data_IF_051416490755
#
_entry.id   IF_051416490755
#
_cell.length_a   1.000
_cell.length_b   1.000
_cell.length_c   1.000
_cell.angle_alpha   90.00
_cell.angle_beta   90.00
_cell.angle_gamma   90.00
#
_symmetry.space_group_name_H-M   'P 1'
#
loop_
_entity.id
_entity.type
_entity.pdbx_description
1 polymer ?
#
# COMPACT_ATOMS: atom_id res chain seq x y z
N UNK A 1 -4.04 25.06 22.32
CA UNK A 1 -3.92 23.57 21.54
C UNK A 1 -3.81 23.99 20.01
N UNK A 2 -4.27 24.74 19.24
CA UNK A 2 -3.49 25.00 18.03
C UNK A 2 -2.34 24.90 17.89
N UNK A 3 -1.01 25.56 18.93
CA UNK A 3 0.20 25.71 19.19
C UNK A 3 1.02 24.10 19.68
N UNK A 4 0.10 23.22 20.19
CA UNK A 4 0.48 21.65 20.44
C UNK A 4 0.67 20.54 18.69
N UNK A 5 -0.41 21.41 17.97
CA UNK A 5 0.46 20.76 16.20
C UNK A 5 1.83 21.20 15.72
N UNK A 6 1.86 22.10 15.89
CA UNK A 6 2.40 23.35 15.53
C UNK A 6 4.03 23.25 16.06
N UNK A 7 3.64 23.26 17.56
CA UNK A 7 3.91 22.58 18.77
C UNK A 7 4.98 21.74 18.09
N UNK A 8 4.44 20.22 18.37
CA UNK A 8 4.56 19.29 17.56
C UNK A 8 6.28 18.97 16.68
N UNK A 9 5.87 20.11 16.18
CA UNK A 9 6.68 20.08 14.86
C UNK A 9 8.14 20.90 15.52
N UNK A 10 8.04 21.91 16.65
CA UNK A 10 8.81 22.85 16.65
C UNK A 10 9.58 22.26 18.18
N UNK A 11 8.84 21.08 18.70
CA UNK A 11 9.37 20.28 19.43
C UNK A 11 10.85 19.25 19.68
N UNK A 12 10.79 18.93 18.57
CA UNK A 12 11.43 17.87 18.14
C UNK A 12 12.80 18.53 17.79
N UNK A 13 14.10 18.27 18.65
CA UNK A 13 15.34 19.21 18.50
C UNK A 13 15.67 18.60 16.71
N UNK A 14 16.01 19.79 16.36
CA UNK A 14 17.11 19.38 14.85
C UNK A 14 18.63 19.52 16.05
N UNK A 15 18.76 18.38 15.85
CA UNK A 15 20.22 17.54 16.37
C UNK A 15 20.96 18.11 15.04
N UNK A 16 21.96 19.42 14.62
CA UNK A 16 22.71 19.41 13.76
C UNK A 16 23.76 18.45 13.36
N UNK A 17 23.83 18.16 12.18
CA UNK A 17 25.18 17.26 11.09
C UNK A 17 24.27 16.34 10.77
N UNK A 18 23.94 16.19 9.54
CA UNK A 18 25.43 16.35 8.32
C UNK A 18 24.07 17.51 7.57
N UNK A 19 24.65 18.25 6.83
CA UNK A 19 24.66 18.86 5.16
C UNK A 19 23.28 19.33 4.65
N UNK A 20 22.55 19.72 5.51
CA UNK A 20 21.23 20.47 5.10
C UNK A 20 21.33 21.46 3.99
N UNK A 21 22.51 21.85 3.73
CA UNK A 21 22.35 22.57 2.43
C UNK A 21 22.68 22.23 0.83
N UNK A 22 23.02 21.10 0.69
CA UNK A 22 23.05 19.97 -0.36
C UNK A 22 21.66 19.60 -0.81
N UNK A 23 20.97 19.06 0.26
CA UNK A 23 20.09 18.30 -0.50
C UNK A 23 18.86 19.22 -0.55
N UNK A 24 18.72 20.75 -0.19
CA UNK A 24 17.50 21.55 -0.22
C UNK A 24 17.99 22.35 -1.81
N UNK A 25 19.32 22.58 -2.32
CA UNK A 25 19.45 22.94 -3.41
C UNK A 25 19.20 21.75 -4.69
N UNK A 26 19.30 20.71 -4.63
CA UNK A 26 18.73 19.42 -5.10
C UNK A 26 17.25 19.70 -5.49
N UNK A 27 16.23 19.91 -4.04
CA UNK A 27 14.95 19.66 -4.59
C UNK A 27 14.60 21.04 -4.94
N UNK A 28 15.29 22.58 -5.39
CA UNK A 28 14.47 23.50 -5.68
C UNK A 28 14.63 23.50 -7.59
N UNK A 29 16.09 22.46 -7.78
CA UNK A 29 16.76 22.48 -9.28
C UNK A 29 15.31 21.78 -10.31
N UNK A 30 14.50 21.11 -9.72
CA UNK A 30 13.36 20.09 -10.66
C UNK A 30 12.13 20.82 -10.55
N UNK A 31 12.28 22.02 -10.35
CA UNK A 31 10.68 23.20 -10.20
C UNK A 31 10.94 23.90 -11.90
N UNK A 32 11.74 24.27 -12.04
CA UNK A 32 12.16 24.86 -13.16
C UNK A 32 12.85 24.17 -14.74
N UNK A 33 11.59 23.67 -15.35
CA UNK A 33 11.74 23.04 -16.65
C UNK A 33 10.23 22.57 -17.44
N UNK A 34 9.64 23.37 -17.81
CA UNK A 34 8.73 23.75 -19.38
C UNK A 34 7.51 23.05 -19.18
N UNK A 35 6.63 23.94 -18.92
CA UNK A 35 5.21 23.91 -19.58
C UNK A 35 5.58 24.02 -21.28
N UNK A 36 5.14 23.11 -22.13
CA UNK A 36 4.40 23.40 -23.36
C UNK A 36 4.15 21.68 -23.87
N UNK A 37 3.07 21.68 -23.72
CA UNK A 37 2.41 20.53 -24.17
C UNK A 37 2.18 20.72 -25.42
N UNK A 38 2.46 20.42 -26.77
CA UNK A 38 1.57 20.52 -27.86
C UNK A 38 0.51 19.07 -28.07
N UNK A 39 -0.70 19.34 -28.03
CA UNK A 39 -1.53 18.76 -28.25
C UNK A 39 -1.83 17.24 -29.56
N UNK A 40 -0.98 16.25 -28.78
CA UNK A 40 -1.35 14.99 -29.43
C UNK A 40 -2.59 14.21 -29.41
N UNK A 41 -3.55 14.50 -30.55
CA UNK A 41 -4.71 13.81 -30.33
C UNK A 41 -4.37 12.34 -30.65
N UNK A 42 -4.08 11.66 -29.70
CA UNK A 42 -3.93 9.80 -29.68
C UNK A 42 -5.54 9.44 -30.05
N UNK A 43 -5.65 8.42 -30.87
CA UNK A 43 -6.79 7.53 -31.03
C UNK A 43 -7.24 6.83 -29.84
N UNK A 44 -8.75 6.94 -29.74
CA UNK A 44 -9.30 6.48 -28.35
C UNK A 44 -8.85 5.48 -28.51
N UNK A 45 -7.98 4.65 -27.63
CA UNK A 45 -7.87 2.96 -27.06
C UNK A 45 -9.37 2.70 -26.40
N UNK A 46 -10.34 2.45 -26.79
CA UNK A 46 -11.59 1.34 -26.27
C UNK A 46 -11.23 0.48 -25.04
N UNK A 47 -11.00 1.05 -23.90
CA UNK A 47 -11.13 0.72 -22.62
C UNK A 47 -11.40 -0.77 -22.28
N UNK A 48 -10.73 -1.33 -22.54
CA UNK A 48 -11.49 -3.27 -22.21
C UNK A 48 -11.86 -3.12 -20.92
N UNK A 49 -12.86 -3.45 -20.48
CA UNK A 49 -13.15 -3.88 -19.15
C UNK A 49 -12.61 -4.94 -18.49
N UNK A 50 -11.39 -5.10 -17.91
CA UNK A 50 -10.80 -5.92 -16.97
C UNK A 50 -11.69 -6.54 -15.92
N UNK A 51 -12.44 -8.08 -15.57
CA UNK A 51 -12.81 -8.36 -14.93
C UNK A 51 -11.68 -7.91 -12.83
N UNK A 52 -12.47 -7.30 -11.82
CA UNK A 52 -12.06 -7.07 -10.88
C UNK A 52 -13.31 -7.55 -9.72
N UNK A 53 -12.96 -7.33 -8.77
CA UNK A 53 -13.64 -8.10 -7.32
C UNK A 53 -13.30 -7.46 -5.89
N UNK A 54 -14.12 -6.18 -5.26
CA UNK A 54 -14.02 -5.96 -3.90
C UNK A 54 -13.88 -7.18 -2.61
N UNK A 55 -13.21 -7.34 -1.41
CA UNK A 55 -13.20 -7.86 -0.27
C UNK A 55 -12.74 -7.18 0.38
N UNK A 56 -13.50 -7.00 1.63
CA UNK A 56 -14.02 -5.98 2.99
C UNK A 56 -13.64 -5.96 3.91
N UNK A 57 -13.55 -7.96 4.28
CA UNK A 57 -13.15 -8.22 5.56
C UNK A 57 -11.89 -9.62 4.68
N UNK A 58 -11.21 -9.71 6.14
CA UNK A 58 -9.50 -10.59 5.98
C UNK A 58 -10.43 -11.98 5.63
N UNK A 59 -11.20 -12.41 6.37
CA UNK A 59 -12.14 -13.60 6.16
C UNK A 59 -11.62 -14.03 4.97
N UNK A 60 -12.88 -12.73 4.00
CA UNK A 60 -13.23 -12.67 2.66
C UNK A 60 -11.86 -12.82 1.58
N UNK A 61 -10.87 -12.12 2.14
CA UNK A 61 -9.89 -12.08 1.66
C UNK A 61 -9.18 -12.81 1.23
N UNK A 62 -8.91 -13.71 2.79
CA UNK A 62 -8.00 -14.89 2.97
C UNK A 62 -8.76 -16.47 2.10
N UNK A 63 -10.44 -16.05 1.85
CA UNK A 63 -10.88 -17.74 1.23
C UNK A 63 -10.47 -17.05 0.02
N UNK A 64 -10.93 -16.27 -0.54
CA UNK A 64 -10.43 -15.16 -2.02
C UNK A 64 -9.01 -15.87 -2.75
N UNK A 65 -7.70 -15.61 -2.06
CA UNK A 65 -6.63 -15.94 -1.73
C UNK A 65 -6.67 -17.20 -1.88
N UNK A 66 -6.72 -18.14 -1.26
CA UNK A 66 -7.01 -19.85 -1.16
C UNK A 66 -6.88 -20.17 -1.99
N UNK A 67 -8.09 -19.69 -2.99
CA UNK A 67 -8.99 -20.54 -4.08
C UNK A 67 -8.18 -19.81 -5.36
N UNK A 68 -7.96 -18.26 -5.15
CA UNK A 68 -6.95 -18.18 -6.35
C UNK A 68 -5.60 -18.93 -6.51
N UNK A 69 -5.08 -19.28 -5.57
CA UNK A 69 -3.86 -19.74 -5.28
C UNK A 69 -4.14 -21.54 -5.65
N UNK A 70 -4.95 -22.25 -5.37
CA UNK A 70 -5.79 -23.76 -5.24
C UNK A 70 -5.75 -23.48 -6.88
N UNK A 71 -6.68 -22.93 -7.85
CA UNK A 71 -6.36 -22.31 -9.35
C UNK A 71 -5.55 -22.38 -10.17
N UNK A 72 -4.53 -21.94 -9.17
CA UNK A 72 -3.61 -21.82 -9.85
C UNK A 72 -2.73 -22.49 -11.25
N UNK A 73 -2.05 -22.59 -11.78
CA UNK A 73 -1.48 -23.54 -12.50
C UNK A 73 -0.53 -23.33 -13.43
N UNK A 74 0.40 -22.54 -13.39
CA UNK A 74 1.71 -21.86 -13.63
C UNK A 74 2.72 -21.30 -12.68
N UNK A 75 1.87 -20.04 -11.88
CA UNK A 75 3.04 -19.48 -11.60
C UNK A 75 1.91 -18.65 -10.23
N UNK A 76 2.50 -18.80 -8.89
CA UNK A 76 2.49 -18.30 -7.73
C UNK A 76 3.25 -16.92 -6.66
N UNK A 77 3.30 -15.93 -6.68
CA UNK A 77 4.49 -15.51 -6.34
C UNK A 77 3.82 -14.18 -5.41
N UNK A 78 4.10 -14.31 -3.91
CA UNK A 78 3.30 -13.44 -2.87
C UNK A 78 4.34 -12.70 -2.58
N UNK A 79 4.03 -11.17 -1.88
CA UNK A 79 4.47 -10.53 -1.18
C UNK A 79 3.51 -10.09 -0.34
N UNK A 80 4.41 -10.22 0.92
CA UNK A 80 3.76 -10.30 2.30
C UNK A 80 4.46 -9.51 3.75
N UNK A 81 3.85 -8.37 4.44
CA UNK A 81 5.18 -8.05 5.56
C UNK A 81 4.38 -8.75 6.54
N UNK A 82 3.52 -9.14 6.89
CA UNK A 82 2.96 -10.18 8.10
C UNK A 82 2.23 -11.45 7.66
N UNK A 83 3.32 -12.48 7.15
CA UNK A 83 2.67 -14.05 7.44
C UNK A 83 3.39 -15.03 8.32
N UNK A 84 2.14 -15.37 9.47
CA UNK A 84 2.23 -15.97 10.18
C UNK A 84 2.70 -17.59 10.26
N UNK A 85 3.33 -18.18 10.83
CA UNK A 85 3.95 -19.47 10.77
C UNK A 85 2.80 -20.19 11.24
N UNK A 86 1.33 -19.98 11.68
CA UNK A 86 0.44 -20.53 12.39
C UNK A 86 -0.98 -20.22 11.56
N UNK A 87 -2.12 -21.14 11.90
CA UNK A 87 -3.24 -20.84 11.02
C UNK A 87 -3.54 -20.41 9.94
N UNK A 88 -4.12 -19.18 9.62
CA UNK A 88 -4.07 -18.91 7.99
C UNK A 88 -2.53 -19.28 7.26
N UNK A 89 -1.97 -18.58 7.45
CA UNK A 89 -0.90 -18.54 7.25
C UNK A 89 -0.16 -19.85 7.41
N UNK A 90 0.41 -20.84 7.97
CA UNK A 90 0.34 -21.91 7.75
C UNK A 90 -0.60 -23.18 6.77
N UNK A 91 -1.87 -22.67 6.93
CA UNK A 91 -2.58 -23.28 5.70
C UNK A 91 -2.43 -22.87 4.50
N UNK A 92 -2.05 -21.00 4.42
CA UNK A 92 -1.30 -21.31 2.99
C UNK A 92 -0.20 -22.16 2.16
N UNK A 93 1.16 -21.95 3.15
CA UNK A 93 2.07 -22.15 3.08
C UNK A 93 1.38 -24.15 2.47
N UNK A 94 0.80 -24.53 3.35
CA UNK A 94 0.70 -25.97 3.36
C UNK A 94 -0.14 -26.34 1.48
N UNK A 95 -0.86 -24.76 0.92
CA UNK A 95 -1.52 -25.07 -0.12
C UNK A 95 -0.52 -24.74 -0.88
N UNK A 96 0.51 -23.74 -0.86
CA UNK A 96 1.27 -23.65 -1.55
C UNK A 96 2.41 -24.45 -1.93
N UNK A 97 2.85 -25.78 -1.19
CA UNK A 97 3.59 -26.45 -1.15
C UNK A 97 3.19 -27.93 -1.70
N UNK A 98 1.98 -27.97 -1.95
CA UNK A 98 0.60 -28.76 -2.30
C UNK A 98 1.05 -28.02 -4.37
N UNK A 99 0.49 -27.11 -4.49
CA UNK A 99 1.29 -26.55 -5.92
C UNK A 99 2.42 -26.80 -6.46
N UNK A 100 3.68 -26.50 -5.63
CA UNK A 100 4.79 -26.20 -5.88
C UNK A 100 5.38 -28.01 -6.27
N UNK A 101 4.56 -29.16 -5.87
CA UNK A 101 4.52 -30.64 -5.68
C UNK A 101 3.64 -30.67 -7.71
N UNK A 102 2.89 -30.18 -7.47
CA UNK A 102 1.81 -30.26 -8.88
C UNK A 102 2.75 -29.73 -10.15
N UNK A 103 3.80 -28.99 -10.00
CA UNK A 103 4.76 -28.18 -10.72
C UNK A 103 4.30 -26.74 -11.00
N UNK A 104 3.60 -26.17 -10.19
CA UNK A 104 2.99 -24.48 -10.16
C UNK A 104 4.14 -23.82 -9.68
N UNK A 105 5.26 -23.39 -10.31
CA UNK A 105 6.19 -22.44 -9.33
C UNK A 105 5.92 -21.17 -8.78
N UNK A 106 5.99 -21.43 -7.43
CA UNK A 106 6.20 -21.13 -6.37
C UNK A 106 6.85 -20.09 -5.31
N UNK A 107 6.87 -18.71 -5.67
CA UNK A 107 7.87 -18.04 -4.70
C UNK A 107 7.03 -17.10 -3.65
N UNK A 108 7.50 -16.84 -2.31
CA UNK A 108 7.03 -16.16 -1.86
C UNK A 108 8.10 -15.36 -0.80
N UNK A 109 7.91 -13.82 -0.58
CA UNK A 109 8.82 -13.00 -0.13
C UNK A 109 8.06 -11.87 0.51
N UNK A 110 8.40 -12.14 1.92
CA UNK A 110 8.16 -11.78 2.94
C UNK A 110 9.37 -11.12 3.73
N UNK A 111 8.38 -9.84 4.40
CA UNK A 111 9.31 -9.14 5.29
C UNK A 111 10.14 -9.81 6.64
N UNK A 112 11.19 -10.10 6.95
CA UNK A 112 12.26 -10.33 7.73
C UNK A 112 12.08 -9.70 9.38
N UNK A 113 10.66 -8.67 9.08
CA UNK A 113 10.46 -8.50 10.52
C UNK A 113 8.94 -8.96 11.03
N UNK A 114 8.38 -8.29 10.28
CA UNK A 114 6.97 -8.53 10.24
C UNK A 114 6.79 -10.25 10.09
N UNK A 115 7.60 -11.46 9.93
CA UNK A 115 7.83 -12.38 9.46
C UNK A 115 8.70 -13.25 9.63
N UNK A 116 8.91 -12.93 11.04
CA UNK A 116 10.59 -13.02 11.82
C UNK A 116 10.13 -14.35 11.53
N UNK A 117 11.60 -15.30 11.35
CA UNK A 117 11.72 -16.58 11.38
C UNK A 117 10.78 -17.83 10.37
N UNK A 118 10.01 -17.08 9.44
CA UNK A 118 8.78 -17.32 8.90
C UNK A 118 9.79 -18.53 7.56
N UNK A 119 10.97 -18.28 6.65
CA UNK A 119 11.81 -18.47 6.27
C UNK A 119 12.24 -19.97 6.45
N UNK A 120 12.79 -19.66 8.02
CA UNK A 120 13.32 -20.83 8.48
C UNK A 120 12.44 -21.98 9.14
N UNK A 121 11.16 -21.60 9.66
CA UNK A 121 9.82 -22.25 9.96
C UNK A 121 9.63 -24.04 9.02
N UNK A 122 9.28 -24.77 10.02
CA UNK A 122 9.14 -26.25 9.66
C UNK A 122 8.36 -26.15 8.23
N UNK A 123 7.30 -24.93 7.86
CA UNK A 123 6.34 -24.76 7.11
C UNK A 123 7.03 -24.06 5.48
N UNK A 124 8.21 -23.41 6.29
CA UNK A 124 9.10 -22.63 5.12
C UNK A 124 9.82 -23.72 4.56
N UNK A 125 10.40 -24.96 5.28
CA UNK A 125 11.23 -25.84 4.76
C UNK A 125 10.55 -26.79 4.15
N UNK A 126 9.05 -26.85 4.60
CA UNK A 126 8.26 -28.17 3.45
C UNK A 126 8.00 -27.32 2.06
N UNK A 127 8.01 -25.93 1.98
CA UNK A 127 8.06 -25.27 0.69
C UNK A 127 9.13 -25.67 0.00
N UNK A 128 10.53 -25.35 0.64
CA UNK A 128 11.28 -25.42 -0.05
C UNK A 128 11.72 -26.94 -0.48
N UNK A 129 11.13 -28.08 -0.22
CA UNK A 129 11.57 -29.00 -0.07
C UNK A 129 10.23 -29.47 -0.87
N UNK A 130 9.35 -29.14 -1.26
CA UNK A 130 7.80 -29.30 -2.71
C UNK A 130 8.79 -28.50 -3.82
N UNK A 131 9.78 -27.72 -4.06
CA UNK A 131 10.42 -27.07 -5.30
C UNK A 131 9.85 -25.58 -4.91
N UNK A 132 9.08 -25.33 -3.79
CA UNK A 132 8.87 -24.01 -3.85
C UNK A 132 9.95 -22.86 -3.23
N UNK A 133 9.84 -21.43 -3.54
CA UNK A 133 11.36 -20.81 -3.33
C UNK A 133 10.63 -20.06 -2.02
N UNK A 134 11.38 -19.28 -0.62
CA UNK A 134 10.53 -18.44 -0.29
C UNK A 134 11.99 -18.00 0.44
N UNK A 135 11.73 -16.42 0.64
CA UNK A 135 12.78 -15.58 0.43
C UNK A 135 12.74 -14.18 1.58
N UNK A 136 13.37 -13.61 3.01
CA UNK A 136 13.12 -12.77 3.46
C UNK A 136 13.58 -11.13 3.36
N UNK A 137 12.96 -10.06 2.93
CA UNK A 137 13.38 -8.95 2.35
C UNK A 137 14.17 -8.48 4.00
N UNK A 138 15.14 -8.14 3.81
CA UNK A 138 15.80 -6.57 4.66
C UNK A 138 16.36 -8.17 5.82
N UNK A 139 16.49 -9.53 5.71
CA UNK A 139 16.91 -9.86 7.18
C UNK A 139 17.68 -9.26 8.17
N UNK A 140 17.97 -9.34 9.60
CA UNK A 140 18.59 -8.97 11.05
C UNK A 140 19.81 -9.12 10.63
N UNK A 141 20.80 -10.15 9.37
CA UNK A 141 21.64 -9.98 9.11
C UNK A 141 22.29 -8.80 8.49
N UNK A 142 21.18 -8.05 7.39
CA UNK A 142 21.27 -6.96 5.99
C UNK A 142 21.63 -5.91 6.94
N UNK A 143 20.98 -5.61 8.49
CA UNK A 143 20.56 -4.96 9.26
C UNK A 143 22.54 -4.22 9.61
N UNK A 144 22.97 -5.09 10.04
CA UNK A 144 24.29 -4.88 10.20
C UNK A 144 25.37 -5.21 8.71
N UNK A 145 25.12 -5.18 7.81
CA UNK A 145 25.79 -4.91 6.37
C UNK A 145 25.29 -3.71 5.45
N UNK A 146 24.10 -3.19 6.36
CA UNK A 146 23.21 -2.52 5.36
C UNK A 146 22.18 -1.35 6.54
N UNK A 147 23.07 -0.85 7.31
CA UNK A 147 22.24 0.03 8.23
C UNK A 147 21.28 0.98 8.25
N UNK A 148 21.26 1.60 7.06
CA UNK A 148 20.07 2.55 6.50
C UNK A 148 19.39 1.81 5.59
N UNK A 149 19.61 0.94 4.35
CA UNK A 149 18.96 0.39 3.39
C UNK A 149 17.64 -1.00 4.11
N UNK A 150 19.01 -1.86 5.26
CA UNK A 150 18.25 -2.44 6.04
C UNK A 150 16.86 -2.34 7.21
N UNK A 151 16.90 -0.90 7.17
CA UNK A 151 15.97 -0.24 8.31
C UNK A 151 14.33 -0.55 7.42
N UNK A 152 14.72 -0.51 5.97
CA UNK A 152 13.77 -0.31 5.27
C UNK A 152 12.54 -1.63 5.25
N UNK A 153 11.15 -1.78 5.48
CA UNK A 153 10.45 -3.32 5.29
C UNK A 153 9.69 -3.10 4.36
N UNK A 154 9.72 -4.48 4.00
CA UNK A 154 8.07 -5.03 2.67
C UNK A 154 7.05 -4.54 3.15
N UNK A 155 6.30 -4.16 3.25
CA UNK A 155 4.99 -3.71 3.35
C UNK A 155 3.78 -3.93 2.32
N UNK A 156 4.31 -4.08 1.32
CA UNK A 156 3.49 -4.54 0.56
C UNK A 156 2.35 -5.92 0.66
N UNK A 157 1.33 -6.05 0.04
CA UNK A 157 0.62 -6.84 0.28
C UNK A 157 0.32 -7.65 -1.15
N UNK A 158 0.48 -8.47 -1.79
CA UNK A 158 0.80 -9.00 -3.10
C UNK A 158 0.09 -10.18 -3.19
N UNK A 159 -0.39 -10.78 -3.82
CA UNK A 159 -0.56 -12.28 -4.45
C UNK A 159 -1.07 -12.09 -6.23
N UNK A 160 0.12 -12.65 -6.50
CA UNK A 160 0.08 -12.86 -7.99
C UNK A 160 -0.09 -14.61 -8.24
N UNK A 161 -1.08 -14.89 -9.29
CA UNK A 161 -0.99 -15.73 -9.90
C UNK A 161 -1.45 -16.17 -11.53
N UNK A 162 -0.66 -16.78 -12.47
CA UNK A 162 -0.70 -17.48 -13.47
C UNK A 162 0.18 -16.12 -14.01
N UNK A 163 0.77 -14.87 -13.97
CA UNK A 163 1.03 -13.75 -14.33
C UNK A 163 -0.55 -13.09 -14.79
N UNK A 164 -1.52 -13.29 -14.66
CA UNK A 164 -2.70 -13.26 -15.11
C UNK A 164 -4.24 -12.14 -14.13
N UNK A 165 -3.44 -12.62 -12.74
CA UNK A 165 -4.53 -12.16 -11.42
C UNK A 165 -3.58 -11.54 -10.41
N UNK A 166 -3.87 -10.87 -10.35
CA UNK A 166 -3.64 -9.81 -8.69
C UNK A 166 -4.24 -9.82 -7.69
N UNK A 167 -4.14 -10.17 -6.57
CA UNK A 167 -4.74 -8.98 -5.56
C UNK A 167 -3.72 -8.40 -4.62
N UNK A 168 -3.89 -7.08 -4.40
CA UNK A 168 -3.65 -6.16 -3.70
C UNK A 168 -4.16 -5.20 -3.13
N UNK A 169 -3.58 -4.74 -1.54
CA UNK A 169 -4.39 -3.56 -0.48
C UNK A 169 -3.73 -4.01 0.69
N UNK A 170 -4.50 -3.92 1.72
CA UNK A 170 -4.18 -3.91 3.42
C UNK A 170 -3.98 -5.40 3.88
N UNK A 171 -4.34 -6.39 3.81
CA UNK A 171 -5.21 -7.38 4.64
C UNK A 171 -3.46 -8.72 4.61
N UNK A 172 -3.43 -8.71 6.13
CA UNK A 172 -2.43 -9.69 6.31
C UNK A 172 -2.69 -11.20 6.63
N UNK A 173 -1.84 -12.24 6.53
CA UNK A 173 -2.00 -13.41 7.15
C UNK A 173 -1.75 -13.76 8.53
N UNK A 174 -2.60 -13.10 9.65
CA UNK A 174 -2.24 -13.76 10.58
C UNK A 174 -3.88 -13.69 11.75
N UNK A 175 -4.06 -14.97 11.79
CA UNK A 175 -5.29 -14.95 12.40
C UNK A 175 -5.86 -13.77 13.70
N UNK A 176 -4.97 -13.42 14.21
CA UNK A 176 -5.46 -11.82 15.47
C UNK A 176 -5.92 -10.94 14.45
N UNK A 177 -5.92 -11.12 13.31
CA UNK A 177 -6.77 -10.01 12.51
C UNK A 177 -7.64 -9.97 11.48
N UNK A 178 -8.11 -11.93 11.97
CA UNK A 178 -9.63 -12.40 11.05
C UNK A 178 -10.40 -11.19 11.19
N UNK A 179 -10.72 -10.95 12.21
CA UNK A 179 -12.00 -9.99 12.26
C UNK A 179 -11.82 -8.30 11.59
N UNK A 180 -10.34 -8.06 11.53
CA UNK A 180 -10.32 -6.74 11.19
C UNK A 180 -10.73 -6.58 9.88
N UNK A 181 -11.35 -4.59 9.86
CA UNK A 181 -11.94 -4.94 8.38
C UNK A 181 -10.69 -3.64 7.51
N UNK A 182 -10.39 -4.71 6.77
CA UNK A 182 -9.29 -4.60 5.58
C UNK A 182 -9.88 -5.08 4.12
N UNK A 183 -9.37 -4.00 3.20
CA UNK A 183 -9.80 -4.30 1.95
C UNK A 183 -8.76 -4.37 1.05
N UNK A 184 -9.09 -5.66 0.34
CA UNK A 184 -7.94 -6.18 -1.02
C UNK A 184 -8.82 -5.84 -2.19
N UNK A 185 -8.57 -5.72 -3.39
CA UNK A 185 -8.74 -5.77 -4.77
C UNK A 185 -8.27 -6.85 -5.14
N UNK A 186 -9.10 -7.95 -6.48
CA UNK A 186 -8.72 -8.89 -7.25
C UNK A 186 -8.68 -7.90 -8.78
N UNK A 187 -7.70 -7.84 -9.39
CA UNK A 187 -7.47 -7.22 -10.88
C UNK A 187 -6.99 -8.34 -11.78
N UNK A 188 -7.77 -8.02 -13.23
CA UNK A 188 -7.00 -8.78 -14.12
C UNK A 188 -6.43 -7.56 -14.94
N UNK A 189 -6.07 -7.94 -16.04
CA UNK A 189 -5.32 -7.18 -17.29
C UNK A 189 -4.02 -6.61 -16.59
N UNK A 190 -3.41 -5.55 -17.95
CA UNK A 190 -1.97 -4.68 -18.19
C UNK A 190 -1.72 -5.14 -16.75
N UNK A 191 -2.40 -4.05 -15.54
CA UNK A 191 -1.76 -3.91 -14.22
C UNK A 191 -1.24 -5.22 -13.93
N UNK A 192 -1.55 -6.48 -13.78
CA UNK A 192 -0.89 -7.49 -13.58
C UNK A 192 0.80 -7.47 -14.01
N UNK A 193 0.76 -7.20 -14.84
CA UNK A 193 2.56 -7.23 -16.04
C UNK A 193 3.07 -6.30 -14.92
N UNK A 194 2.95 -4.83 -14.85
CA UNK A 194 3.23 -3.83 -13.64
C UNK A 194 3.72 -4.34 -12.65
N UNK A 195 2.81 -4.97 -11.53
CA UNK A 195 2.54 -5.59 -10.45
C UNK A 195 3.89 -6.70 -10.77
N UNK A 196 3.52 -7.59 -11.46
CA UNK A 196 4.65 -8.50 -11.88
C UNK A 196 6.30 -7.78 -11.88
N UNK A 197 6.46 -7.02 -12.55
CA UNK A 197 7.52 -6.35 -12.69
C UNK A 197 8.36 -5.60 -11.25
N UNK A 198 7.62 -5.31 -10.46
CA UNK A 198 7.97 -4.89 -9.12
C UNK A 198 7.99 -5.84 -8.41
N UNK A 199 7.21 -6.81 -8.16
CA UNK A 199 7.93 -8.46 -7.94
C UNK A 199 9.35 -8.89 -8.19
N UNK A 200 9.69 -8.89 -9.15
CA UNK A 200 11.02 -9.35 -9.76
C UNK A 200 11.82 -8.44 -9.35
N UNK A 201 11.79 -7.40 -9.23
CA UNK A 201 12.78 -6.22 -8.70
C UNK A 201 12.64 -6.53 -7.33
N UNK A 202 12.10 -6.77 -6.28
CA UNK A 202 11.91 -6.80 -5.12
C UNK A 202 12.54 -8.69 -4.53
N UNK A 203 12.01 -9.22 -5.07
CA UNK A 203 12.66 -10.33 -5.32
C UNK A 203 14.38 -10.31 -5.47
N UNK A 204 14.97 -10.23 -6.48
CA UNK A 204 16.55 -10.02 -6.40
C UNK A 204 17.19 -9.22 -6.20
N UNK A 205 16.34 -7.84 -5.20
CA UNK A 205 16.71 -7.18 -4.34
C UNK A 205 17.20 -8.41 -2.88
N UNK A 206 15.59 -9.05 -2.54
CA UNK A 206 16.34 -10.02 -1.11
C UNK A 206 17.01 -11.06 -2.00
N UNK A 207 17.97 -11.24 -2.87
CA UNK A 207 18.64 -12.51 -3.07
C UNK A 207 17.60 -13.63 -3.85
N UNK A 208 16.42 -13.24 -4.56
CA UNK A 208 16.03 -14.63 -4.72
C UNK A 208 16.69 -14.54 -6.25
N UNK A 209 16.73 -16.12 -6.79
CA UNK A 209 17.46 -16.29 -8.02
C UNK A 209 16.31 -15.79 -8.82
N UNK A 210 16.74 -15.15 -9.83
CA UNK A 210 16.15 -14.29 -11.01
C UNK A 210 16.21 -15.47 -12.21
N UNK A 211 14.91 -16.26 -12.36
CA UNK A 211 14.77 -17.16 -13.77
C UNK A 211 14.50 -16.10 -15.15
N UNK A 212 13.91 -15.06 -15.17
CA UNK A 212 13.77 -14.32 -16.25
C UNK A 212 15.09 -12.82 -16.36
N UNK A 213 15.28 -12.67 -17.54
CA UNK A 213 15.79 -11.99 -17.89
C UNK A 213 14.31 -10.58 -17.84
N UNK A 214 14.80 -9.76 -16.54
CA UNK A 214 13.65 -9.00 -16.38
C UNK A 214 12.71 -8.59 -17.76
N UNK A 215 11.47 -8.65 -17.59
CA UNK A 215 10.57 -8.31 -18.49
C UNK A 215 11.08 -6.69 -18.78
N UNK A 216 11.36 -6.13 -19.68
CA UNK A 216 12.10 -4.76 -20.49
C UNK A 216 10.52 -4.09 -19.62
N UNK A 217 11.04 -3.09 -18.36
CA UNK A 217 10.17 -2.45 -17.89
C UNK A 217 8.98 -1.63 -18.88
N UNK A 218 7.87 -2.52 -18.90
CA UNK A 218 7.69 -1.34 -19.61
C UNK A 218 6.59 -0.19 -19.61
N UNK A 219 7.80 0.80 -19.65
CA UNK A 219 7.80 2.38 -20.23
C UNK A 219 6.94 2.80 -18.69
N UNK A 220 6.86 4.21 -18.68
CA UNK A 220 5.59 4.54 -18.12
C UNK A 220 4.16 3.66 -18.02
N UNK A 221 3.44 3.40 -17.20
CA UNK A 221 1.87 3.05 -17.25
C UNK A 221 1.31 3.45 -18.05
N UNK A 222 0.57 3.32 -18.97
CA UNK A 222 -0.40 3.64 -20.02
C UNK A 222 -1.31 5.04 -18.78
N UNK A 223 -1.23 6.00 -19.20
CA UNK A 223 -2.41 7.03 -18.25
C UNK A 223 -3.59 6.76 -18.43
N UNK A 224 -3.87 6.03 -20.14
CA UNK A 224 -5.30 5.80 -20.30
C UNK A 224 -5.50 4.76 -19.53
N UNK A 225 -4.80 3.75 -18.80
CA UNK A 225 -5.07 2.30 -18.74
C UNK A 225 -6.00 2.30 -17.57
N UNK A 226 -7.49 1.74 -17.33
CA UNK A 226 -7.93 1.29 -16.25
C UNK A 226 -8.06 1.37 -15.67
N UNK A 227 -6.55 0.65 -15.11
CA UNK A 227 -5.97 0.15 -13.67
C UNK A 227 -4.59 0.88 -13.57
N UNK A 228 -3.94 1.70 -12.78
CA UNK A 228 -2.71 2.23 -12.34
C UNK A 228 -1.69 1.26 -11.03
N UNK A 229 -0.58 0.46 -11.25
CA UNK A 229 -0.19 0.21 -9.82
C UNK A 229 0.84 1.11 -9.66
N UNK A 230 0.67 1.54 -8.28
CA UNK A 230 1.12 2.41 -7.63
C UNK A 230 2.38 1.78 -6.68
N UNK A 231 3.64 2.56 -6.39
CA UNK A 231 4.64 1.77 -5.91
C UNK A 231 5.73 3.16 -4.98
N UNK A 232 5.38 2.83 -3.51
CA UNK A 232 6.94 3.20 -3.06
C UNK A 232 8.04 2.76 -2.62
N UNK A 233 9.11 3.47 -3.27
CA UNK A 233 10.32 1.87 -3.30
C UNK A 233 11.33 3.30 -2.47
N UNK A 234 12.03 3.17 -1.12
CA UNK A 234 12.99 4.38 -0.45
C UNK A 234 14.21 4.31 -1.41
N UNK A 235 14.62 3.00 -1.58
CA UNK A 235 15.55 2.70 -2.14
C UNK A 235 16.10 3.58 -3.81
N UNK A 236 14.47 3.48 -4.77
CA UNK A 236 14.70 3.95 -5.69
C UNK A 236 13.57 4.35 -6.00
N UNK A 237 13.29 5.77 -5.94
CA UNK A 237 12.18 6.83 -5.80
C UNK A 237 11.53 6.47 -7.37
N UNK A 238 10.56 6.26 -7.38
CA UNK A 238 9.86 6.00 -8.43
C UNK A 238 8.83 6.96 -9.40
N UNK A 239 8.72 6.95 -10.78
CA UNK A 239 7.64 8.14 -11.00
C UNK A 239 6.38 7.52 -10.49
N UNK A 240 6.11 6.24 -10.20
CA UNK A 240 4.73 5.49 -9.51
C UNK A 240 4.73 6.01 -7.89
N UNK A 241 5.61 6.62 -7.45
CA UNK A 241 5.15 7.14 -6.25
C UNK A 241 3.80 7.44 -5.25
N UNK A 242 3.52 6.64 -4.32
CA UNK A 242 2.41 6.23 -3.94
C UNK A 242 2.07 7.91 -2.85
N UNK A 243 3.40 8.68 -2.59
CA UNK A 243 3.15 9.76 -1.60
C UNK A 243 2.75 10.72 -2.38
N UNK A 244 3.82 10.84 -3.46
CA UNK A 244 3.78 11.49 -4.71
C UNK A 244 2.03 11.96 -5.63
N UNK A 245 1.64 10.73 -5.58
CA UNK A 245 0.29 10.80 -6.14
C UNK A 245 -0.83 11.08 -5.41
N UNK A 246 -0.65 10.75 -4.18
CA UNK A 246 -1.84 10.92 -3.09
C UNK A 246 -1.90 12.63 -3.25
N UNK A 247 -0.76 13.04 -2.35
CA UNK A 247 -0.10 14.80 -2.38
C UNK A 247 -0.89 15.45 -3.99
N UNK A 248 -0.21 15.11 -5.04
CA UNK A 248 -0.67 15.65 -6.00
C UNK A 248 -2.15 15.96 -6.20
N UNK A 249 -3.12 14.18 -6.06
CA UNK A 249 -4.25 14.36 -5.61
C UNK A 249 -5.39 15.22 -4.69
N UNK A 250 -4.77 15.21 -3.48
CA UNK A 250 -5.15 16.52 -2.55
C UNK A 250 -4.76 17.42 -2.86
N UNK A 251 -3.80 17.89 -3.75
CA UNK A 251 -3.12 19.39 -3.64
C UNK A 251 -4.34 20.30 -5.03
N UNK A 252 -4.67 19.05 -5.90
CA UNK A 252 -5.71 19.47 -6.70
C UNK A 252 -6.66 19.27 -6.97
N UNK A 253 -7.58 18.66 -5.44
CA UNK A 253 -8.90 18.14 -5.63
C UNK A 253 -9.63 19.41 -5.22
N UNK A 254 -10.69 19.78 -6.07
CA UNK A 254 -12.12 20.87 -5.93
C UNK A 254 -12.87 20.54 -5.32
N UNK A 255 -13.27 19.28 -5.17
CA UNK A 255 -14.92 19.16 -4.63
C UNK A 255 -14.59 18.76 -3.01
N UNK A 256 -14.00 16.88 -2.68
CA UNK A 256 -13.56 16.37 -1.74
C UNK A 256 -12.96 15.83 -1.78
N UNK A 257 -12.28 14.73 -0.74
CA UNK A 257 -11.18 14.18 -0.41
C UNK A 257 -11.95 13.24 0.66
N UNK A 258 -11.80 12.11 0.32
CA UNK A 258 -11.95 10.57 1.29
C UNK A 258 -11.01 9.88 1.70
N UNK A 259 -10.46 9.60 3.04
CA UNK A 259 -9.56 8.67 3.40
C UNK A 259 -9.84 8.07 4.27
N UNK A 260 -9.24 6.77 4.08
CA UNK A 260 -9.31 5.72 5.39
C UNK A 260 -7.90 5.25 5.75
N UNK A 261 -7.49 5.37 6.90
CA UNK A 261 -6.14 4.76 7.45
C UNK A 261 -6.61 4.28 8.65
N UNK A 262 -5.75 3.59 9.17
CA UNK A 262 -4.87 2.83 10.46
C UNK A 262 -4.49 3.82 11.05
N UNK A 263 -3.71 4.43 10.66
CA UNK A 263 -2.58 5.48 11.31
C UNK A 263 -2.46 6.84 10.66
N UNK A 264 -2.31 7.95 11.53
CA UNK A 264 -2.55 9.16 10.86
C UNK A 264 -1.60 9.81 11.64
N UNK A 265 -0.15 10.33 10.56
CA UNK A 265 1.08 10.41 12.08
C UNK A 265 1.49 11.65 10.16
N UNK A 266 1.29 12.69 9.47
CA UNK A 266 1.40 13.53 8.49
C UNK A 266 2.36 13.85 8.75
N UNK A 267 3.08 13.95 7.79
CA UNK A 267 4.68 14.96 7.77
C UNK A 267 4.19 16.23 7.15
N UNK A 268 4.86 17.27 7.33
CA UNK A 268 4.33 18.97 7.26
C UNK A 268 3.92 19.14 6.20
N UNK A 269 4.33 18.40 5.02
CA UNK A 269 3.97 18.66 3.52
C UNK A 269 2.28 18.06 3.14
N UNK A 270 2.32 16.57 3.85
CA UNK A 270 0.94 16.30 3.52
C UNK A 270 -0.32 17.08 4.28
N UNK A 271 0.25 17.86 5.62
CA UNK A 271 -0.22 18.11 6.91
C UNK A 271 -0.84 19.25 5.89
N UNK A 272 0.38 20.46 5.70
CA UNK A 272 -0.03 21.70 5.00
C UNK A 272 -0.97 21.51 3.57
N UNK A 273 -0.98 20.55 3.11
CA UNK A 273 -1.88 20.26 1.75
C UNK A 273 -3.40 19.51 2.35
N UNK A 274 -3.57 19.18 3.23
CA UNK A 274 -4.80 18.80 3.79
C UNK A 274 -5.74 20.09 4.45
N UNK A 275 -4.51 21.10 5.08
CA UNK A 275 -5.18 22.58 5.56
C UNK A 275 -5.58 23.60 4.69
N UNK A 276 -4.67 23.36 3.33
CA UNK A 276 -4.79 23.94 2.24
C UNK A 276 -6.40 23.25 1.38
N UNK A 277 -6.57 22.66 1.48
CA UNK A 277 -7.58 21.88 1.00
C UNK A 277 -8.64 22.39 1.76
N UNK A 278 -9.05 22.41 3.05
CA UNK A 278 -10.20 22.72 3.95
C UNK A 278 -10.43 24.13 3.60
N UNK A 279 -9.11 24.75 3.45
CA UNK A 279 -8.75 26.38 3.44
C UNK A 279 -9.58 26.93 2.17
N UNK A 280 -9.68 26.21 0.81
CA UNK A 280 -10.54 26.55 -0.35
C UNK A 280 -12.02 26.21 -0.27
N UNK A 281 -12.48 25.51 0.84
CA UNK A 281 -13.76 25.01 1.36
C UNK A 281 -13.81 23.51 0.62
N UNK A 282 -13.48 22.72 0.21
CA UNK A 282 -13.54 21.57 -0.42
C UNK A 282 -13.00 20.34 1.14
N UNK A 283 -14.29 19.09 0.80
CA UNK A 283 -14.78 18.42 1.84
C UNK A 283 -13.34 17.20 2.42
N UNK A 284 -12.99 17.85 3.26
CA UNK A 284 -12.13 16.24 4.03
C UNK A 284 -13.21 15.43 4.89
N UNK A 285 -12.66 14.55 4.57
CA UNK A 285 -13.89 12.69 5.45
C UNK A 285 -12.36 12.35 5.44
N UNK A 286 -12.04 12.06 6.87
CA UNK A 286 -11.24 11.00 7.50
C UNK A 286 -11.43 9.89 8.31
N UNK A 287 -11.77 8.64 7.93
CA UNK A 287 -11.64 7.41 8.88
C UNK A 287 -11.04 6.86 9.30
N UNK A 288 -10.99 6.76 10.64
CA UNK A 288 -9.53 5.93 11.64
C UNK A 288 -10.34 5.20 12.34
N UNK A 289 -9.56 4.18 12.73
CA UNK A 289 -9.79 3.18 14.00
C UNK A 289 -9.93 4.45 15.68
N UNK A 290 -11.67 3.43 16.48
CA UNK A 290 -11.80 4.36 17.30
C UNK A 290 -10.85 3.07 18.21
N UNK A 291 -10.01 2.54 17.84
CA UNK A 291 -8.94 1.46 18.84
C UNK A 291 -8.12 0.61 17.72
N UNK A 292 -7.04 0.96 17.74
CA UNK A 292 -5.86 0.19 16.84
C UNK A 292 -5.30 -0.50 17.98
N UNK A 293 -4.18 -1.50 17.05
CA UNK A 293 -3.83 -2.65 18.04
C UNK A 293 -2.53 -1.83 18.81
N UNK A 294 -2.43 -0.22 18.94
CA UNK A 294 -1.44 0.20 19.43
C UNK A 294 -2.19 1.48 20.29
N UNK A 295 -2.73 1.39 21.42
CA UNK A 295 -2.70 2.46 22.02
C UNK A 295 -2.45 3.72 21.96
N UNK A 296 -1.01 3.51 21.85
CA UNK A 296 -0.37 5.10 21.72
C UNK A 296 -0.24 5.93 20.30
N UNK A 297 -0.56 4.86 19.37
CA UNK A 297 -0.54 5.47 17.80
C UNK A 297 -2.39 6.08 17.90
N UNK A 298 -3.20 5.60 18.92
CA UNK A 298 -4.78 6.02 19.05
C UNK A 298 -4.65 7.37 19.18
N UNK A 299 -3.32 7.59 20.42
CA UNK A 299 -3.58 9.17 20.80
C UNK A 299 -2.97 10.29 19.95
N UNK A 300 -2.04 9.63 18.87
CA UNK A 300 -1.46 10.55 18.25
C UNK A 300 -2.76 10.83 17.23
N UNK A 301 -2.99 9.76 16.81
CA UNK A 301 -3.88 9.66 15.06
C UNK A 301 -5.20 10.46 15.81
N UNK A 302 -5.86 9.96 16.73
CA UNK A 302 -6.56 11.37 17.13
C UNK A 302 -6.56 12.62 17.49
N UNK A 303 -5.01 12.79 17.87
CA UNK A 303 -4.74 14.15 17.96
C UNK A 303 -4.73 14.91 16.92
N UNK A 304 -3.71 14.43 15.43
CA UNK A 304 -4.04 14.92 14.19
C UNK A 304 -5.60 15.10 13.75
N UNK A 305 -6.51 14.07 14.06
CA UNK A 305 -7.94 14.01 14.03
C UNK A 305 -8.93 15.29 14.02
N UNK A 306 -8.68 15.41 15.74
CA UNK A 306 -8.86 16.74 15.94
C UNK A 306 -8.43 18.08 15.70
N UNK A 307 -7.34 18.13 15.10
CA UNK A 307 -6.65 18.76 14.71
C UNK A 307 -6.87 19.65 13.67
N UNK A 308 -7.58 18.71 12.67
CA UNK A 308 -8.17 18.48 11.52
C UNK A 308 -9.38 18.85 11.53
N UNK A 309 -10.37 18.46 12.34
CA UNK A 309 -11.93 18.58 12.89
C UNK A 309 -12.16 20.12 13.33
N UNK A 310 -11.42 20.65 14.05
CA UNK A 310 -11.05 21.80 14.01
C UNK A 310 -11.08 23.11 13.26
N UNK A 311 -10.56 22.57 11.69
CA UNK A 311 -10.33 23.19 10.70
C UNK A 311 -11.22 23.15 9.57
N UNK A 312 -12.35 22.61 9.69
CA UNK A 312 -13.26 21.65 9.11
C UNK A 312 -13.45 20.54 8.87
N UNK A 313 -12.42 19.75 8.68
CA UNK A 313 -12.52 18.04 8.36
C UNK A 313 -13.90 17.65 9.19
N UNK A 314 -14.93 16.54 8.86
CA UNK A 314 -15.30 15.46 9.07
C UNK A 314 -13.98 14.08 9.66
N UNK A 315 -14.12 13.93 11.03
CA UNK A 315 -13.30 12.95 11.40
C UNK A 315 -14.16 11.68 11.69
N UNK A 316 -13.96 10.57 11.67
CA UNK A 316 -15.20 9.25 12.15
C UNK A 316 -14.00 8.56 12.68
N UNK A 317 -14.61 7.66 13.15
CA UNK A 317 -14.09 6.46 14.26
C UNK A 317 -15.02 5.18 13.93
N UNK A 318 -14.54 4.67 12.94
CA UNK A 318 -14.92 3.08 13.05
C UNK A 318 -14.54 2.45 14.54
N UNK A 319 -16.25 1.55 15.04
CA UNK A 319 -16.07 1.41 16.61
C UNK A 319 -16.15 0.19 16.20
N UNK A 320 -16.67 -1.12 15.22
CA UNK A 320 -16.83 -2.36 15.61
C UNK A 320 -15.52 -3.36 15.74
N UNK A 321 -14.32 -3.05 15.09
CA UNK A 321 -13.29 -3.94 14.96
C UNK A 321 -12.28 -2.61 14.79
N UNK A 322 -11.18 -3.26 14.76
CA UNK A 322 -9.94 -2.29 14.03
C UNK A 322 -9.96 -2.27 12.11
N UNK A 323 -10.25 -1.31 12.27
CA UNK A 323 -10.02 -0.60 10.86
C UNK A 323 -8.44 -0.18 10.41
N UNK A 324 -7.96 -1.75 9.17
CA UNK A 324 -7.04 -1.58 8.40
C UNK A 324 -6.79 -0.95 7.10
N UNK A 325 -7.77 -0.61 6.62
CA UNK A 325 -7.64 -0.05 5.32
C UNK A 325 -7.62 0.71 4.99
N UNK A 326 -6.42 0.92 3.68
CA UNK A 326 -5.74 2.32 3.14
C UNK A 326 -6.42 2.53 2.17
N UNK A 327 -7.48 3.53 1.86
CA UNK A 327 -8.64 3.83 0.90
C UNK A 327 -7.96 5.33 0.77
N UNK A 328 -8.37 5.70 -0.73
CA UNK A 328 -8.68 7.37 -0.95
C UNK A 328 -9.92 7.35 -1.84
N UNK A 329 -10.51 8.37 -1.92
CA UNK A 329 -10.92 9.45 -2.94
C UNK A 329 -11.28 10.31 -3.10
N UNK A 330 -10.85 10.67 -3.96
CA UNK A 330 -10.66 12.56 -4.45
C UNK A 330 -11.59 12.61 -5.86
N UNK A 331 -12.53 13.70 -5.30
CA UNK A 331 -13.13 14.41 -6.05
C UNK A 331 -14.51 13.58 -6.66
N UNK A 332 -14.91 12.46 -5.90
CA UNK A 332 -15.55 11.44 -6.24
C UNK A 332 -15.69 10.93 -7.70
N UNK A 333 -13.64 11.00 -8.30
CA UNK A 333 -13.67 10.67 -9.99
C UNK A 333 -12.25 9.76 -9.85
N UNK A 334 -11.47 9.99 -8.76
CA UNK A 334 -10.35 9.14 -8.68
C UNK A 334 -10.28 8.30 -7.57
N UNK A 335 -9.85 7.18 -7.19
CA UNK A 335 -10.00 6.25 -5.67
C UNK A 335 -8.54 4.93 -6.11
N UNK A 336 -8.39 4.95 -4.95
CA UNK A 336 -7.03 3.57 -4.52
C UNK A 336 -7.45 3.03 -3.44
N UNK A 337 -6.52 1.62 -3.51
CA UNK A 337 -6.64 0.77 -2.88
C UNK A 337 -4.82 0.45 -2.63
N UNK A 338 -4.45 0.79 -1.01
CA UNK A 338 -3.41 0.15 -0.97
C UNK A 338 -2.75 -0.36 0.18
N UNK A 339 -1.46 -0.55 0.44
CA UNK A 339 -0.82 -0.60 1.61
C UNK A 339 -0.30 0.51 2.55
N UNK A 340 -0.15 1.67 1.39
CA UNK A 340 0.40 2.55 2.35
C UNK A 340 0.00 3.53 3.33
N UNK A 341 0.40 3.73 4.93
CA UNK A 341 -0.36 4.01 5.45
C UNK A 341 0.29 5.70 5.76
N UNK A 342 -0.96 7.25 6.33
CA UNK A 342 -0.86 8.35 6.40
C UNK A 342 0.44 8.33 7.19
N UNK A 343 1.77 7.85 7.41
CA UNK A 343 2.64 7.96 8.86
C UNK A 343 3.87 7.83 8.32
N UNK A 344 5.01 8.43 8.91
CA UNK A 344 5.99 8.69 8.61
C UNK A 344 6.81 7.60 8.42
N UNK A 345 6.81 6.47 8.51
CA UNK A 345 7.01 4.97 7.77
C UNK A 345 6.71 4.92 6.74
N UNK A 346 5.29 4.75 6.11
CA UNK A 346 5.24 4.29 4.72
C UNK A 346 5.74 5.97 3.90
N UNK A 347 5.73 7.12 4.24
CA UNK A 347 6.10 8.48 3.82
C UNK A 347 7.50 8.48 2.90
N UNK A 348 8.47 7.51 4.15
CA UNK A 348 10.13 7.37 3.86
C UNK A 348 10.89 6.37 4.02
N UNK A 349 10.31 5.08 4.56
CA UNK A 349 10.42 3.70 5.18
C UNK A 349 10.74 2.50 4.48
N UNK A 350 9.34 2.37 4.24
CA UNK A 350 8.54 1.15 3.36
C UNK A 350 8.45 1.23 2.32
N UNK A 351 8.74 -0.06 1.44
CA UNK A 351 8.37 -0.60 0.54
C UNK A 351 6.91 -0.96 0.69
N UNK A 352 6.09 -0.08 -0.48
CA UNK A 352 4.77 -0.16 -0.21
C UNK A 352 4.24 -0.20 -1.70
N UNK A 353 2.83 -0.79 -1.88
CA UNK A 353 2.06 -0.55 -3.23
C UNK A 353 0.48 -0.13 -2.83
N UNK A 354 -0.21 0.13 -4.12
CA UNK A 354 -1.45 0.05 -4.55
C UNK A 354 -1.56 0.03 -6.04
N UNK A 355 -2.88 0.08 -5.98
CA UNK A 355 -3.78 0.54 -7.15
C UNK A 355 -4.88 1.50 -7.05
N UNK A 356 -4.58 2.19 -8.74
CA UNK A 356 -5.40 3.63 -8.37
C UNK A 356 -5.94 3.17 -10.00
N UNK A 357 -7.51 3.56 -9.62
CA UNK A 357 -8.58 3.93 -10.97
C UNK A 357 -9.27 5.47 -10.84
N UNK A 358 -9.36 5.58 -11.66
CA UNK A 358 -11.07 6.88 -11.95
C UNK A 358 -11.84 5.90 -13.17
N UNK A 359 -12.48 4.34 -13.05
CA UNK A 359 -13.18 3.91 -13.35
C UNK A 359 -14.50 4.19 -11.94
N UNK A 360 -15.70 4.79 -12.44
CA UNK A 360 -17.09 5.54 -11.69
C UNK A 360 -17.15 3.67 -11.16
N UNK A 361 -17.62 2.83 -11.71
CA UNK A 361 -18.14 1.98 -10.92
C UNK A 361 -16.76 1.35 -10.05
N UNK A 362 -15.76 1.19 -10.01
CA UNK A 362 -15.14 1.20 -8.78
C UNK A 362 -14.91 2.26 -8.07
N UNK A 363 -14.98 3.43 -8.41
CA UNK A 363 -15.03 4.72 -6.97
C UNK A 363 -16.86 4.41 -6.45
N UNK A 364 -17.94 4.03 -7.17
CA UNK A 364 -19.01 3.68 -6.61
C UNK A 364 -19.13 3.14 -5.84
N UNK A 365 -18.58 1.45 -5.83
CA UNK A 365 -18.14 0.34 -5.52
C UNK A 365 -17.14 0.64 -3.74
N UNK A 366 -16.57 1.37 -4.01
CA UNK A 366 -15.60 1.69 -2.95
C UNK A 366 -16.48 3.04 -2.15
N UNK A 367 -17.29 3.57 -2.36
CA UNK A 367 -18.22 4.88 -1.85
C UNK A 367 -19.17 4.03 -1.14
N UNK A 368 -19.63 2.91 -1.37
CA UNK A 368 -20.81 1.84 -1.09
C UNK A 368 -20.16 1.16 0.05
N UNK A 369 -18.87 0.75 0.28
CA UNK A 369 -18.13 0.44 1.59
C UNK A 369 -18.04 1.37 2.75
N UNK A 370 -17.72 2.80 1.99
CA UNK A 370 -17.24 3.57 2.66
C UNK A 370 -18.37 4.14 3.82
N UNK A 371 -19.51 3.83 2.57
CA UNK A 371 -21.06 4.39 3.31
C UNK A 371 -21.23 3.35 4.47
N UNK A 372 -20.88 2.11 4.37
CA UNK A 372 -21.17 0.76 5.38
C UNK A 372 -20.54 1.07 6.33
N UNK A 373 -19.00 1.71 6.42
CA UNK A 373 -17.92 1.76 7.30
C UNK A 373 -18.69 2.62 8.01
N UNK A 374 -18.85 4.27 7.65
CA UNK A 374 -19.48 4.86 7.91
C UNK A 374 -20.75 4.98 8.94
N UNK A 375 -21.64 4.07 8.25
CA UNK A 375 -22.40 3.83 9.43
C UNK A 375 -22.66 2.97 10.48
N UNK A 376 -21.38 2.54 10.95
CA UNK A 376 -20.97 2.11 12.19
C UNK A 376 -19.60 2.78 12.56
N UNK A 377 -19.33 3.77 11.97
CA UNK A 377 -18.85 4.53 13.22
C UNK A 377 -19.22 6.17 13.18
N UNK A 378 -18.60 6.54 14.91
CA UNK A 378 -19.02 8.18 15.06
C UNK A 378 -18.17 9.31 15.02
N UNK A 379 -18.98 10.43 14.60
CA UNK A 379 -17.88 11.71 14.88
C UNK A 379 -16.98 11.52 15.92
N UNK A 380 -15.77 11.96 15.47
CA UNK A 380 -14.54 12.65 16.25
C UNK A 380 -14.80 14.07 17.34
#
# INVERSE_FOLDING_TARGET
MVAEAEGFFQTVPVSRTIGSKEIIREFDSVIEHRANGSAAQGAAVTAVDHPWELFHSNEENWNATLELCDAARRSISIEQYIFAQTGIGSRLLRLLAAKSREGVRVRVLVDAFGSCGLADSPDGARLRRAGGEIVSYNSLSALRRRPISGLHRLHRKTVLCDEKHLMVGGSCFHDRMADWRDTMVRVEGPVVAAAASAFERTWAFAGGRADRKEPSAQGPQNPTADWRYVLSEPVRPSRQDIYRELLTRITEARTSVFLTTPYLFPDRTFWRAMCRLLRRGAELRLLLPARSDHAWVDVVSHAFGRALARRGAEIWLYEPTMIHAKLAIVDGAWGMISSFNLDILSFGMNVENGIVSDRPAFIAAMKEQIDRDLSHSRRL
#
